data_IF_197842247701
#
_entry.id   IF_197842247701
#
_cell.length_a   1.000
_cell.length_b   1.000
_cell.length_c   1.000
_cell.angle_alpha   90.00
_cell.angle_beta   90.00
_cell.angle_gamma   90.00
#
_symmetry.space_group_name_H-M   'P 1'
#
loop_
_entity.id
_entity.type
_entity.pdbx_description
1 polymer ?
#
# COMPACT_ATOMS: atom_id res chain seq x y z
N UNK A 1 2.10 3.09 -22.85
CA UNK A 1 1.08 3.40 -21.19
C UNK A 1 1.37 1.49 -20.32
N UNK A 2 1.86 2.00 -19.38
CA UNK A 2 1.97 1.45 -18.24
C UNK A 2 0.80 0.98 -17.24
N UNK A 3 0.48 -0.72 -17.30
CA UNK A 3 -0.52 -1.09 -16.65
C UNK A 3 -0.44 -0.59 -15.44
N UNK A 4 -1.28 -0.07 -14.16
CA UNK A 4 -1.28 0.46 -12.69
C UNK A 4 -1.22 -1.19 -12.61
N UNK A 5 -0.10 -0.83 -11.46
CA UNK A 5 0.08 -2.19 -11.17
C UNK A 5 0.91 -3.04 -11.81
N UNK A 6 1.94 -2.48 -12.60
CA UNK A 6 2.56 -3.72 -13.47
C UNK A 6 3.74 -4.26 -12.74
N UNK A 7 4.35 -2.98 -11.98
CA UNK A 7 5.66 -3.63 -10.96
C UNK A 7 5.03 -5.01 -10.19
N UNK A 8 3.77 -5.13 -9.92
CA UNK A 8 4.08 -5.98 -8.78
C UNK A 8 4.06 -7.57 -9.13
N UNK A 9 4.14 -7.91 -10.38
CA UNK A 9 4.39 -9.52 -10.64
C UNK A 9 6.10 -9.66 -10.77
N UNK A 10 7.16 -8.15 -9.92
CA UNK A 10 8.29 -8.88 -9.99
C UNK A 10 8.87 -9.10 -8.72
N UNK A 11 7.57 -8.54 -7.77
CA UNK A 11 7.54 -8.75 -6.04
C UNK A 11 7.30 -10.47 -5.83
N UNK A 12 8.34 -11.18 -4.96
CA UNK A 12 8.03 -12.64 -4.90
C UNK A 12 7.01 -12.49 -3.67
N UNK A 13 5.93 -12.12 -3.70
CA UNK A 13 4.83 -12.31 -2.13
C UNK A 13 4.94 -13.67 -1.84
N UNK A 14 4.82 -14.51 -2.23
CA UNK A 14 5.16 -15.43 -1.67
C UNK A 14 6.08 -15.91 -0.26
N UNK A 15 7.12 -15.12 -0.61
CA UNK A 15 7.94 -15.04 0.39
C UNK A 15 7.91 -14.27 1.60
N UNK A 16 7.11 -13.11 1.12
CA UNK A 16 7.04 -12.27 2.27
C UNK A 16 5.97 -12.59 2.97
N UNK A 17 5.77 -12.11 4.11
CA UNK A 17 4.85 -12.33 5.68
C UNK A 17 3.92 -11.27 5.87
N UNK A 18 2.83 -11.39 6.34
CA UNK A 18 1.97 -10.49 6.88
C UNK A 18 1.45 -10.75 8.47
N UNK A 19 0.97 -9.73 8.65
CA UNK A 19 -0.01 -10.43 10.16
C UNK A 19 -1.00 -11.53 10.46
N UNK A 20 -1.47 -12.22 9.35
CA UNK A 20 -2.05 -13.37 9.29
C UNK A 20 -1.45 -14.59 8.13
N UNK A 21 0.09 -14.15 7.96
CA UNK A 21 0.93 -15.47 7.48
C UNK A 21 1.19 -15.04 5.64
N UNK A 22 1.30 -16.09 5.17
CA UNK A 22 1.89 -15.23 3.56
C UNK A 22 0.80 -13.98 3.15
N UNK A 23 1.90 -13.39 2.44
CA UNK A 23 1.16 -12.11 1.70
C UNK A 23 1.01 -12.27 -0.03
N UNK A 24 1.06 -13.55 -0.24
CA UNK A 24 0.39 -14.34 -1.45
C UNK A 24 -0.67 -13.65 -1.84
N UNK A 25 -1.29 -13.47 -1.24
CA UNK A 25 -3.08 -12.66 -1.43
C UNK A 25 -3.16 -11.24 -1.75
N UNK A 26 -1.81 -10.45 -1.51
CA UNK A 26 -2.02 -8.93 -1.65
C UNK A 26 -2.02 -8.91 -2.63
N UNK A 27 -1.26 -9.12 -3.92
CA UNK A 27 -1.54 -9.06 -5.46
C UNK A 27 -3.20 -8.96 -6.33
N UNK A 28 -3.65 -10.05 -5.55
CA UNK A 28 -5.33 -9.82 -5.78
C UNK A 28 -6.44 -9.03 -5.29
N UNK A 29 -5.74 -8.48 -4.01
CA UNK A 29 -6.45 -7.14 -3.22
C UNK A 29 -6.06 -6.14 -3.33
N UNK A 30 -4.79 -6.06 -4.02
CA UNK A 30 -4.47 -4.41 -5.15
C UNK A 30 -5.28 -4.25 -6.61
N UNK A 31 -5.25 -5.16 -7.04
CA UNK A 31 -6.00 -5.14 -7.90
C UNK A 31 -7.31 -5.20 -8.06
N UNK A 32 -8.17 -5.87 -6.64
CA UNK A 32 -9.63 -5.60 -6.42
C UNK A 32 -9.63 -3.62 -6.22
N UNK A 33 -8.50 -3.29 -5.79
CA UNK A 33 -8.24 -1.55 -5.30
C UNK A 33 -8.85 -1.06 -6.54
N UNK A 34 -7.68 -1.41 -7.40
CA UNK A 34 -7.84 -0.82 -8.99
C UNK A 34 -8.86 -1.12 -9.70
N UNK A 35 -9.46 -1.84 -10.16
CA UNK A 35 -10.69 -2.39 -10.86
C UNK A 35 -11.87 -2.60 -10.25
N UNK A 36 -12.04 -2.61 -8.85
CA UNK A 36 -13.57 -2.88 -8.11
C UNK A 36 -14.41 -2.14 -8.27
N UNK A 37 -15.75 -2.58 -8.41
CA UNK A 37 -16.50 -1.30 -7.95
C UNK A 37 -16.33 -1.02 -6.45
N UNK A 38 -17.19 0.30 -5.97
CA UNK A 38 -16.83 1.14 -4.69
C UNK A 38 -17.20 -0.35 -3.79
N UNK A 39 -17.96 -1.08 -3.36
CA UNK A 39 -17.74 -1.57 -2.36
C UNK A 39 -16.85 -2.81 -2.04
N UNK A 40 -16.54 -3.19 -3.37
CA UNK A 40 -15.18 -4.62 -3.21
C UNK A 40 -14.51 -3.93 -2.89
N UNK A 41 -14.13 -2.46 -3.71
CA UNK A 41 -12.56 -1.59 -3.22
C UNK A 41 -12.57 -1.24 -1.75
N UNK A 42 -13.51 -0.75 -1.33
CA UNK A 42 -13.19 -0.25 0.19
C UNK A 42 -13.52 -1.45 0.97
N UNK A 43 -14.05 -2.65 0.65
CA UNK A 43 -13.54 -3.87 1.92
C UNK A 43 -12.35 -4.48 1.36
N UNK A 44 -11.53 -4.79 0.40
CA UNK A 44 -10.49 -4.84 0.01
C UNK A 44 -9.37 -4.14 0.51
N UNK A 45 -9.41 -2.27 0.52
CA UNK A 45 -8.82 -1.55 1.10
C UNK A 45 -8.68 -2.22 2.88
N UNK A 46 -9.60 -2.40 3.11
CA UNK A 46 -10.08 -2.44 4.67
C UNK A 46 -9.32 -4.29 5.25
N UNK A 47 -9.41 -4.97 3.81
CA UNK A 47 -8.50 -6.23 4.28
C UNK A 47 -7.41 -6.06 4.22
N UNK A 48 -6.60 -5.46 3.19
CA UNK A 48 -5.50 -5.05 3.57
C UNK A 48 -4.74 -4.33 4.13
N UNK A 49 -5.86 -3.29 4.93
CA UNK A 49 -5.43 -2.59 6.18
C UNK A 49 -5.03 -3.39 7.30
N UNK A 50 -5.86 -4.65 7.61
CA UNK A 50 -6.05 -5.23 8.62
C UNK A 50 -4.63 -6.33 8.40
N UNK A 51 -3.98 -6.43 6.98
CA UNK A 51 -2.80 -7.10 7.18
C UNK A 51 -1.86 -6.48 7.57
N UNK A 52 -1.59 -5.06 6.83
CA UNK A 52 -0.26 -4.18 6.52
C UNK A 52 -0.62 -3.43 7.63
N UNK A 53 -1.33 -3.02 8.66
CA UNK A 53 -1.86 -1.60 9.30
C UNK A 53 -1.09 -1.70 10.68
N UNK A 54 -1.05 -2.57 11.17
CA UNK A 54 -0.44 -3.10 12.73
C UNK A 54 -0.17 -4.20 13.01
N UNK A 55 0.84 -5.00 13.49
CA UNK A 55 2.09 -3.93 13.65
C UNK A 55 2.92 -4.06 12.22
N UNK A 56 3.28 -2.70 12.01
CA UNK A 56 4.07 -2.28 10.79
C UNK A 56 5.57 -2.83 10.12
N UNK A 57 5.87 -3.97 10.63
CA UNK A 57 6.98 -4.90 10.70
C UNK A 57 7.14 -5.86 9.71
N UNK A 58 6.26 -5.97 8.52
CA UNK A 58 6.57 -7.04 7.64
C UNK A 58 6.94 -6.57 6.37
N UNK A 59 8.11 -7.34 5.72
CA UNK A 59 8.44 -6.93 4.48
C UNK A 59 7.13 -6.48 3.62
N UNK A 60 6.36 -7.38 3.40
CA UNK A 60 4.94 -7.36 2.43
C UNK A 60 4.42 -5.70 2.93
N UNK A 61 4.39 -5.09 4.17
CA UNK A 61 4.31 -3.92 3.99
C UNK A 61 4.92 -2.63 3.18
N UNK A 62 6.62 -2.85 2.90
CA UNK A 62 7.33 -2.02 2.15
C UNK A 62 7.06 -2.42 1.17
N UNK A 63 7.01 -3.90 0.97
CA UNK A 63 6.68 -3.73 -0.42
C UNK A 63 5.26 -3.69 -1.66
N UNK A 64 4.23 -3.05 -0.46
CA UNK A 64 2.85 -2.68 -0.89
C UNK A 64 3.07 -1.26 -1.24
N UNK A 65 3.24 -0.08 -0.49
CA UNK A 65 3.84 1.15 -0.22
C UNK A 65 3.94 1.59 -2.06
N UNK A 66 5.02 1.31 -2.23
CA UNK A 66 4.92 2.13 -4.08
C UNK A 66 3.50 1.41 -4.80
N UNK A 67 2.89 0.57 -5.22
CA UNK A 67 1.80 0.25 -5.46
C UNK A 67 1.05 0.93 -4.87
N UNK A 68 0.51 1.55 -4.01
CA UNK A 68 -0.43 2.64 -3.02
C UNK A 68 -0.41 3.69 -3.44
N UNK A 69 0.72 4.25 -4.03
CA UNK A 69 1.48 4.91 -4.76
C UNK A 69 0.70 5.83 -6.28
N UNK A 70 0.79 4.60 -6.37
CA UNK A 70 0.64 4.10 -7.92
C UNK A 70 -1.17 4.41 -8.35
N UNK A 71 -1.72 3.68 -6.87
CA UNK A 71 -3.22 3.55 -6.98
C UNK A 71 -3.66 4.81 -6.60
N UNK A 72 -2.94 5.82 -6.12
CA UNK A 72 -3.25 7.04 -5.26
C UNK A 72 -3.24 7.88 -6.08
N UNK A 73 -2.22 8.20 -7.41
CA UNK A 73 -2.19 8.23 -8.66
C UNK A 73 -3.06 8.15 -10.00
N UNK A 74 -4.09 7.35 -9.56
CA UNK A 74 -4.92 6.65 -10.93
C UNK A 74 -6.04 7.25 -10.35
N UNK A 75 -6.63 8.39 -11.09
CA UNK A 75 -8.10 8.51 -11.43
C UNK A 75 -9.16 7.66 -11.66
N UNK A 76 -8.63 6.62 -12.22
CA UNK A 76 -9.96 5.76 -12.18
C UNK A 76 -9.94 4.77 -10.62
N UNK A 77 -9.28 5.57 -9.44
CA UNK A 77 -9.24 4.54 -8.49
C UNK A 77 -10.16 5.45 -7.70
N UNK A 78 -11.02 4.54 -7.30
CA UNK A 78 -12.55 5.34 -6.87
C UNK A 78 -12.05 5.73 -5.29
N UNK A 79 -11.35 4.87 -4.47
CA UNK A 79 -11.18 5.33 -3.10
C UNK A 79 -9.41 5.67 -3.20
N UNK A 80 -9.43 6.62 -3.88
CA UNK A 80 -8.12 7.23 -3.24
C UNK A 80 -7.95 7.90 -2.15
N UNK A 81 -8.75 8.31 -1.40
CA UNK A 81 -8.98 8.80 0.37
C UNK A 81 -8.27 7.86 1.03
N UNK A 82 -8.72 7.06 0.65
CA UNK A 82 -9.01 5.46 2.00
C UNK A 82 -7.24 5.15 1.43
N UNK A 83 -6.84 5.32 0.85
CA UNK A 83 -5.56 4.79 -0.25
C UNK A 83 -4.74 5.79 0.72
N UNK A 84 -5.06 6.95 0.44
CA UNK A 84 -3.96 7.73 1.12
C UNK A 84 -3.71 7.84 2.47
N UNK A 85 -5.39 7.74 3.43
CA UNK A 85 -5.29 6.98 5.02
C UNK A 85 -4.43 6.20 5.28
N UNK A 86 -4.16 4.94 4.75
CA UNK A 86 -3.44 4.07 4.61
C UNK A 86 -2.57 4.42 4.45
N UNK A 87 -1.80 4.88 3.60
CA UNK A 87 -0.49 5.47 3.62
C UNK A 87 -0.03 6.52 4.61
N UNK A 88 -0.73 7.39 5.64
CA UNK A 88 -0.36 8.22 6.16
C UNK A 88 -0.95 7.45 7.66
N UNK A 89 -1.53 6.36 7.85
CA UNK A 89 -1.23 5.64 8.89
C UNK A 89 0.07 4.88 8.91
N UNK A 90 0.83 4.26 7.87
CA UNK A 90 1.77 3.91 7.92
C UNK A 90 2.85 4.63 7.98
N UNK A 91 2.74 5.90 7.43
CA UNK A 91 4.35 6.99 7.96
C UNK A 91 3.95 7.12 8.99
N UNK A 92 2.62 7.25 9.76
CA UNK A 92 2.60 7.79 11.68
C UNK A 92 3.66 6.55 12.41
N UNK A 93 2.83 5.17 11.65
CA UNK A 93 4.12 4.47 12.85
C UNK A 93 5.05 4.68 12.92
N UNK A 94 6.08 4.76 11.27
CA UNK A 94 6.83 4.76 11.30
C UNK A 94 8.25 5.40 12.36
N UNK A 95 7.06 6.81 12.84
CA UNK A 95 7.84 7.87 13.78
C UNK A 95 7.37 7.59 14.74
N UNK A 96 6.94 6.74 15.39
CA UNK A 96 6.56 6.01 17.42
C UNK A 96 7.50 5.30 17.73
N UNK A 97 8.90 5.62 17.04
CA UNK A 97 10.05 5.39 18.17
C UNK A 97 10.52 3.69 17.64
N UNK A 98 9.60 2.75 16.66
CA UNK A 98 9.62 1.30 16.30
C UNK A 98 11.01 1.13 15.86
N UNK A 99 11.76 -0.39 16.08
CA UNK A 99 13.01 -0.66 15.66
C UNK A 99 13.36 -0.41 14.64
N UNK A 100 14.78 -0.04 14.21
CA UNK A 100 15.15 0.67 12.48
C UNK A 100 15.03 -0.60 11.54
N UNK A 101 14.71 -2.15 11.99
CA UNK A 101 13.87 -3.06 10.96
C UNK A 101 12.63 -3.05 10.40
N UNK A 102 11.99 -2.13 11.01
CA UNK A 102 10.42 -1.76 10.56
C UNK A 102 10.69 -0.17 9.51
N UNK A 103 11.65 0.04 9.83
CA UNK A 103 12.01 1.32 8.82
C UNK A 103 11.85 1.12 7.57
N UNK A 104 12.28 0.48 6.88
CA UNK A 104 12.14 0.02 5.62
C UNK A 104 10.44 0.44 4.65
N UNK A 105 8.92 0.33 5.41
CA UNK A 105 7.89 0.72 5.17
C UNK A 105 8.03 2.48 5.15
N UNK A 106 8.29 2.55 6.26
CA UNK A 106 8.03 4.38 6.17
C UNK A 106 9.13 5.46 5.73
N UNK A 107 10.10 4.63 4.91
CA UNK A 107 11.44 5.14 3.84
C UNK A 107 10.47 5.33 2.54
N UNK A 108 10.33 4.26 2.64
CA UNK A 108 9.52 3.89 1.02
C UNK A 108 7.75 4.77 1.06
N UNK A 109 7.36 5.21 1.76
CA UNK A 109 6.32 6.09 2.37
C UNK A 109 7.08 7.51 2.33
N UNK A 110 7.94 8.21 2.72
CA UNK A 110 8.58 9.09 2.80
C UNK A 110 9.56 9.45 1.36
N UNK A 111 9.78 8.41 0.99
CA UNK A 111 10.57 8.82 -0.70
C UNK A 111 9.20 8.72 -1.88
N UNK A 112 8.15 8.38 -1.69
CA UNK A 112 6.87 8.79 -1.88
C UNK A 112 6.55 10.41 -1.90
N UNK A 113 6.94 10.91 -1.63
CA UNK A 113 6.73 12.92 -0.87
C UNK A 113 6.71 13.78 -1.98
N UNK A 114 7.03 13.46 -3.33
CA UNK A 114 7.34 14.21 -4.71
C UNK A 114 6.23 13.76 -5.50
N UNK A 115 5.46 12.14 -5.31
CA UNK A 115 3.81 11.92 -5.32
C UNK A 115 3.14 12.59 -5.29
N UNK A 116 2.83 12.76 -3.35
CA UNK A 116 1.52 13.20 -2.59
C UNK A 116 1.91 14.93 -3.27
N UNK A 117 3.20 15.16 -3.39
CA UNK A 117 3.27 16.64 -3.92
C UNK A 117 2.71 17.39 -5.53
N UNK A 118 2.57 16.56 -5.90
CA UNK A 118 1.88 16.12 -7.43
C UNK A 118 0.39 16.33 -7.22
N UNK A 119 -0.31 15.21 -6.43
CA UNK A 119 -1.70 14.91 -6.29
C UNK A 119 -2.10 15.83 -5.85
N UNK A 120 -1.82 16.88 -4.60
CA UNK A 120 -1.99 18.17 -3.67
C UNK A 120 -2.17 18.83 -4.79
N UNK A 121 -1.68 18.60 -5.63
CA UNK A 121 -2.04 19.96 -7.16
C UNK A 121 -2.56 19.91 -8.24
N UNK A 122 -3.33 18.84 -8.45
CA UNK A 122 -4.32 18.25 -9.31
C UNK A 122 -5.57 17.75 -8.72
#
# INVERSE_FOLDING_TARGET
MGTVLGAMRNVRWHELQHAYGSASQVPVVLSRIAWGDAPNADEALGDLGRWIGTPLVFDSTAATVPFLWELAGTDTVRDRAGVLDLLATILAAGNDGHPAWTRAAHDAVAAGRATAARLAEA
#
